data_IF_176090718013
#
_entry.id   IF_176090718013
#
_cell.length_a   1.000
_cell.length_b   1.000
_cell.length_c   1.000
_cell.angle_alpha   90.00
_cell.angle_beta   90.00
_cell.angle_gamma   90.00
#
_symmetry.space_group_name_H-M   'P 1'
#
loop_
_entity.id
_entity.type
_entity.pdbx_description
1 polymer ?
#
# COMPACT_ATOMS: atom_id res chain seq x y z
N UNK A 1 22.97 6.28 -21.34
CA UNK A 1 22.25 7.82 -19.81
C UNK A 1 23.53 6.70 -18.46
N UNK A 2 23.87 7.36 -17.99
CA UNK A 2 23.87 6.71 -16.32
C UNK A 2 23.09 6.55 -15.71
N UNK A 3 22.32 5.49 -15.05
CA UNK A 3 21.35 5.74 -13.98
C UNK A 3 21.07 6.34 -12.91
N UNK A 4 22.14 6.85 -12.60
CA UNK A 4 21.72 8.92 -11.76
C UNK A 4 21.38 10.09 -12.38
N UNK A 5 21.43 9.90 -13.89
CA UNK A 5 21.33 10.66 -15.12
C UNK A 5 19.48 10.47 -15.08
N UNK A 6 19.38 9.16 -15.41
CA UNK A 6 17.86 8.90 -15.63
C UNK A 6 17.07 9.34 -14.12
N UNK A 7 17.60 9.18 -13.19
CA UNK A 7 17.24 9.17 -11.70
C UNK A 7 17.01 10.46 -11.56
N UNK A 8 18.10 11.57 -11.79
CA UNK A 8 17.60 13.00 -12.03
C UNK A 8 16.63 13.54 -12.48
N UNK A 9 16.14 12.90 -13.83
CA UNK A 9 14.82 13.41 -14.64
C UNK A 9 13.73 13.62 -13.36
N UNK A 10 13.64 12.34 -12.63
CA UNK A 10 12.78 12.15 -11.56
C UNK A 10 13.17 13.64 -10.49
N UNK A 11 14.42 13.23 -9.85
CA UNK A 11 14.49 13.65 -8.42
C UNK A 11 14.46 15.58 -8.43
N UNK A 12 14.70 15.68 -10.10
CA UNK A 12 14.53 17.54 -10.41
C UNK A 12 13.05 18.06 -9.95
N UNK A 13 12.47 17.27 -10.02
CA UNK A 13 11.12 17.22 -9.59
C UNK A 13 10.97 17.86 -8.03
N UNK A 14 11.36 17.68 -7.27
CA UNK A 14 12.03 18.06 -6.25
C UNK A 14 12.16 19.02 -5.65
N UNK A 15 11.48 20.26 -5.71
CA UNK A 15 11.65 21.47 -5.05
C UNK A 15 12.79 21.74 -3.99
N UNK A 16 13.67 22.42 -4.13
CA UNK A 16 15.10 22.24 -3.50
C UNK A 16 14.17 23.86 -2.39
N UNK A 17 13.92 23.32 -0.96
CA UNK A 17 13.82 24.61 -0.52
C UNK A 17 14.52 25.94 0.08
N UNK A 18 15.81 24.97 0.20
CA UNK A 18 16.87 25.73 0.57
C UNK A 18 17.26 27.07 0.20
N UNK A 19 18.23 27.82 0.90
CA UNK A 19 18.97 29.01 0.14
C UNK A 19 19.88 28.58 -0.78
N UNK A 20 19.72 29.15 -2.39
CA UNK A 20 20.89 28.75 -3.32
C UNK A 20 22.77 29.24 -2.64
N UNK A 21 22.40 30.37 -1.88
CA UNK A 21 23.72 30.86 -1.71
C UNK A 21 24.78 29.54 -0.27
N UNK A 22 24.03 28.86 0.11
CA UNK A 22 24.12 27.72 0.68
C UNK A 22 24.04 26.60 0.59
N UNK A 23 24.16 25.93 -0.79
CA UNK A 23 23.66 24.68 -0.84
C UNK A 23 24.67 23.85 -1.36
N UNK A 24 25.73 23.07 -0.10
CA UNK A 24 26.90 22.61 -0.58
C UNK A 24 26.77 20.96 -1.00
N UNK A 25 25.74 20.41 -1.25
CA UNK A 25 25.07 18.84 -1.58
C UNK A 25 23.94 19.51 -2.34
N UNK A 26 23.90 18.85 -3.66
CA UNK A 26 22.91 18.89 -4.63
C UNK A 26 21.68 17.83 -3.99
N UNK A 27 20.29 18.45 -4.14
CA UNK A 27 19.41 17.79 -3.69
C UNK A 27 19.35 16.18 -4.42
N UNK A 28 19.28 16.36 -5.49
CA UNK A 28 19.65 14.63 -6.12
C UNK A 28 20.35 14.19 -5.86
N UNK A 29 21.79 14.42 -5.44
CA UNK A 29 22.64 13.61 -5.28
C UNK A 29 22.14 12.78 -3.22
N UNK A 30 22.15 14.58 -2.60
CA UNK A 30 21.58 13.70 -1.54
C UNK A 30 20.22 12.39 -1.67
N UNK A 31 18.87 12.73 -2.27
CA UNK A 31 17.78 11.96 -2.34
C UNK A 31 18.62 10.35 -3.28
N UNK A 32 19.50 10.43 -4.01
CA UNK A 32 20.34 9.07 -4.80
C UNK A 32 20.93 8.15 -3.09
N UNK A 33 21.53 9.04 -2.55
CA UNK A 33 21.89 8.70 -1.26
C UNK A 33 21.29 7.92 -0.19
N UNK A 34 19.95 8.58 0.25
CA UNK A 34 18.81 8.34 0.52
C UNK A 34 18.07 6.78 0.01
N UNK A 35 17.74 7.05 -1.11
CA UNK A 35 17.19 5.40 -1.75
C UNK A 35 18.26 4.63 -2.06
N UNK A 36 19.75 4.63 -2.50
CA UNK A 36 21.07 3.44 -2.03
C UNK A 36 20.83 3.25 -0.82
N UNK A 37 20.79 3.85 0.21
CA UNK A 37 20.74 3.33 1.59
C UNK A 37 20.15 2.51 1.77
N UNK A 38 18.85 3.23 1.84
CA UNK A 38 17.38 2.69 1.74
C UNK A 38 16.83 0.96 1.42
N UNK A 39 18.05 0.87 0.11
CA UNK A 39 17.95 -0.55 -0.52
C UNK A 39 18.58 -1.38 -0.45
N UNK A 40 19.76 -1.28 0.70
CA UNK A 40 20.95 -1.36 1.44
C UNK A 40 20.45 -1.59 2.83
N UNK A 41 19.12 -2.02 3.27
CA UNK A 41 18.77 -2.23 4.57
C UNK A 41 18.94 -1.09 5.31
N UNK A 42 19.49 0.09 5.40
CA UNK A 42 19.51 1.25 6.14
C UNK A 42 18.23 2.10 6.84
N UNK A 43 17.66 1.47 8.35
CA UNK A 43 16.71 2.16 8.67
C UNK A 43 16.51 3.05 8.88
N UNK A 44 17.76 4.16 9.46
CA UNK A 44 17.39 5.42 9.77
C UNK A 44 18.72 6.33 9.16
N UNK A 45 19.23 7.70 9.83
CA UNK A 45 19.73 8.68 8.54
C UNK A 45 21.03 8.17 9.70
N UNK A 46 21.39 7.96 10.55
CA UNK A 46 22.79 7.30 10.93
C UNK A 46 23.12 6.51 10.06
N UNK A 47 22.61 5.39 9.93
CA UNK A 47 22.89 4.05 9.10
C UNK A 47 23.10 4.49 7.21
N UNK A 48 22.31 5.35 6.94
CA UNK A 48 22.32 6.18 5.52
C UNK A 48 24.06 6.61 4.95
N UNK A 49 23.98 7.07 6.45
CA UNK A 49 25.48 8.51 6.75
C UNK A 49 27.00 7.16 6.50
N UNK A 50 26.51 6.26 7.74
CA UNK A 50 27.38 5.00 7.67
C UNK A 50 28.24 4.33 6.11
N UNK A 51 26.48 4.05 5.68
CA UNK A 51 26.92 3.52 4.36
C UNK A 51 27.44 4.03 3.00
N UNK A 52 27.16 5.60 3.10
CA UNK A 52 27.63 6.51 2.23
C UNK A 52 29.32 6.79 2.40
N UNK A 53 29.62 6.48 3.63
CA UNK A 53 30.77 6.72 4.10
C UNK A 53 31.93 5.34 3.98
N UNK A 54 31.35 4.45 4.12
CA UNK A 54 32.14 3.24 3.48
C UNK A 54 31.89 2.52 2.47
N UNK A 55 30.71 3.15 1.80
CA UNK A 55 30.78 3.07 0.00
C UNK A 55 30.62 4.06 -0.55
N UNK A 56 32.05 5.09 0.14
CA UNK A 56 32.63 6.68 -1.02
C UNK A 56 32.57 6.88 -2.72
N UNK A 57 33.42 5.30 -2.49
CA UNK A 57 34.18 5.44 -4.09
C UNK A 57 32.77 5.29 -4.87
N UNK A 58 31.39 4.26 -4.66
CA UNK A 58 30.17 3.97 -4.94
C UNK A 58 29.24 5.24 -5.65
N UNK A 59 29.45 6.14 -4.16
CA UNK A 59 28.72 7.63 -4.44
C UNK A 59 29.53 8.31 -4.70
N UNK A 60 30.83 8.70 -4.98
CA UNK A 60 31.22 9.55 -6.31
C UNK A 60 31.55 9.02 -7.74
N UNK A 61 31.05 8.20 -7.61
CA UNK A 61 30.93 7.74 -9.13
C UNK A 61 29.64 7.92 -9.97
N UNK A 62 28.52 7.92 -8.72
CA UNK A 62 27.45 8.57 -9.33
C UNK A 62 26.82 10.29 -8.88
N UNK A 63 27.39 10.79 -7.76
CA UNK A 63 27.29 12.02 -7.47
C UNK A 63 28.00 12.72 -7.67
N UNK A 64 28.08 14.26 -7.19
CA UNK A 64 29.39 15.15 -6.96
C UNK A 64 29.79 15.71 -5.84
N UNK A 65 29.26 14.35 -4.99
CA UNK A 65 29.92 14.77 -3.87
C UNK A 65 31.10 14.79 -3.50
N UNK A 66 32.20 14.71 -3.17
CA UNK A 66 33.33 15.20 -2.85
C UNK A 66 33.40 14.67 -1.52
N UNK A 67 32.45 14.54 -0.36
CA UNK A 67 32.51 14.36 1.34
C UNK A 67 31.09 14.19 1.54
N UNK A 68 31.10 13.21 2.64
CA UNK A 68 29.42 12.78 2.67
C UNK A 68 28.78 13.68 3.82
N UNK A 69 27.58 14.42 4.14
CA UNK A 69 27.19 15.10 4.71
C UNK A 69 26.99 14.23 6.03
N UNK A 70 26.68 15.28 7.37
CA UNK A 70 27.04 14.98 8.24
C UNK A 70 25.45 14.72 8.80
N UNK A 71 25.28 14.24 9.78
CA UNK A 71 23.89 13.82 10.00
C UNK A 71 22.88 14.99 10.75
N UNK A 72 22.99 16.11 10.88
CA UNK A 72 22.56 17.09 11.23
C UNK A 72 22.02 17.70 9.84
N UNK A 73 23.10 17.91 8.66
CA UNK A 73 23.19 18.16 7.27
C UNK A 73 21.80 17.41 7.16
N UNK A 74 22.02 16.12 6.70
CA UNK A 74 21.12 15.30 6.43
C UNK A 74 19.63 15.29 6.74
N UNK A 75 19.77 15.32 8.38
CA UNK A 75 18.38 15.47 8.93
C UNK A 75 17.78 16.96 8.48
N UNK A 76 18.62 18.22 8.75
CA UNK A 76 17.85 19.37 7.93
C UNK A 76 17.03 20.05 6.76
N UNK A 77 17.99 18.88 6.23
CA UNK A 77 17.25 18.43 4.66
C UNK A 77 16.10 17.93 4.72
N UNK A 78 15.86 16.85 4.96
CA UNK A 78 15.07 15.85 5.22
C UNK A 78 13.22 16.82 5.67
N UNK A 79 13.99 18.03 6.89
CA UNK A 79 13.02 18.12 7.60
C UNK A 79 12.32 19.06 6.64
N UNK A 80 12.56 20.34 5.68
CA UNK A 80 12.12 21.02 4.89
C UNK A 80 11.56 20.33 3.42
N UNK A 81 11.98 19.44 3.22
CA UNK A 81 11.39 18.27 1.95
C UNK A 81 9.91 18.17 2.06
N UNK A 82 9.43 19.03 0.69
CA UNK A 82 8.06 18.88 0.84
C UNK A 82 7.18 17.17 0.29
N UNK A 83 6.77 16.49 0.73
CA UNK A 83 6.53 15.17 1.31
C UNK A 83 5.78 15.10 -0.47
N UNK A 84 4.74 15.66 -0.54
CA UNK A 84 4.10 16.02 -1.98
C UNK A 84 5.05 15.73 -3.26
N UNK A 85 5.88 16.55 -2.99
CA UNK A 85 6.69 16.47 -4.29
C UNK A 85 7.69 15.39 -4.36
N UNK A 86 8.25 14.74 -3.44
CA UNK A 86 9.20 13.70 -3.29
C UNK A 86 7.77 12.55 -3.94
N UNK A 87 6.70 11.98 -3.28
CA UNK A 87 5.55 11.74 -3.96
C UNK A 87 5.66 11.55 -5.04
N UNK A 88 5.29 12.72 -5.86
CA UNK A 88 5.34 12.90 -6.95
C UNK A 88 6.10 12.27 -7.93
N UNK A 89 7.86 12.43 -7.40
CA UNK A 89 8.85 12.11 -7.93
C UNK A 89 8.86 10.69 -7.86
N UNK A 90 8.53 10.25 -6.68
CA UNK A 90 9.30 8.64 -6.93
C UNK A 90 7.61 7.80 -7.61
N UNK A 91 6.14 8.56 -7.52
CA UNK A 91 5.04 7.65 -8.25
C UNK A 91 5.73 7.83 -10.06
N UNK A 92 6.68 9.23 -10.50
CA UNK A 92 6.61 9.39 -11.70
C UNK A 92 7.32 8.43 -11.84
N UNK A 93 8.69 8.07 -11.64
CA UNK A 93 9.20 7.01 -11.96
C UNK A 93 8.52 5.50 -11.91
N UNK A 94 7.70 5.17 -11.28
CA UNK A 94 6.76 3.90 -11.11
C UNK A 94 5.92 4.49 -12.61
N UNK A 95 4.97 5.46 -12.71
CA UNK A 95 4.44 5.84 -13.39
C UNK A 95 4.97 5.07 -15.08
N UNK A 96 5.99 5.41 -15.59
CA UNK A 96 6.41 5.11 -16.89
C UNK A 96 7.11 3.90 -16.73
N UNK A 97 7.21 3.26 -16.27
CA UNK A 97 6.90 1.32 -15.76
C UNK A 97 6.08 1.05 -15.79
N UNK A 98 4.83 1.75 -15.55
CA UNK A 98 3.35 0.93 -15.93
C UNK A 98 2.79 1.60 -17.10
N UNK A 99 3.13 2.91 -17.74
CA UNK A 99 2.21 3.53 -18.77
C UNK A 99 3.23 2.36 -19.96
N UNK A 100 3.86 1.37 -19.95
CA UNK A 100 4.46 0.89 -21.18
C UNK A 100 3.44 -0.42 -20.73
N UNK A 101 3.10 -0.83 -19.96
CA UNK A 101 2.41 -2.15 -19.07
C UNK A 101 0.99 -2.39 -18.93
N UNK A 102 0.47 -1.01 -18.21
CA UNK A 102 -0.73 -1.15 -17.43
C UNK A 102 -1.92 -0.07 -17.83
N UNK A 103 -3.07 -0.80 -18.39
CA UNK A 103 -4.14 -0.17 -17.95
C UNK A 103 -4.82 -0.59 -16.77
N UNK A 104 -5.22 0.07 -16.12
CA UNK A 104 -6.10 -0.25 -14.59
C UNK A 104 -6.98 -0.87 -14.30
N UNK A 105 -7.38 -1.36 -15.93
CA UNK A 105 -8.71 -2.16 -15.70
C UNK A 105 -8.75 -3.42 -15.47
N UNK A 106 -9.37 -3.28 -14.59
CA UNK A 106 -10.00 -4.82 -13.40
C UNK A 106 -8.60 -4.97 -12.25
N UNK A 107 -7.81 -3.76 -12.29
CA UNK A 107 -6.91 -3.78 -10.98
C UNK A 107 -7.35 -3.23 -9.80
N UNK A 108 -6.73 -3.98 -8.99
CA UNK A 108 -7.10 -3.58 -7.45
C UNK A 108 -6.36 -2.70 -6.77
N UNK A 109 -6.88 -2.03 -6.36
CA UNK A 109 -6.32 -0.79 -5.35
C UNK A 109 -6.83 -0.59 -3.90
N UNK A 110 -6.18 -1.28 -3.06
CA UNK A 110 -6.41 -1.21 -1.23
C UNK A 110 -6.04 -0.26 -0.35
N UNK A 111 -6.82 0.53 -0.24
CA UNK A 111 -6.82 1.61 0.42
C UNK A 111 -7.39 1.16 2.01
N UNK A 112 -6.16 1.34 2.77
CA UNK A 112 -6.57 0.65 4.09
C UNK A 112 -4.95 1.99 5.19
N UNK A 113 -5.63 2.21 6.34
CA UNK A 113 -4.92 3.41 7.19
C UNK A 113 -3.97 2.27 8.67
N UNK A 114 -2.41 3.11 8.29
CA UNK A 114 -1.28 2.20 9.25
C UNK A 114 -1.31 3.39 10.43
N UNK A 115 -1.22 3.77 11.40
CA UNK A 115 -0.49 4.14 12.25
C UNK A 115 0.89 4.07 12.52
N UNK A 116 1.92 5.21 12.93
CA UNK A 116 2.88 4.95 13.00
C UNK A 116 3.43 5.50 14.92
N UNK A 117 3.38 4.00 15.72
CA UNK A 117 3.29 4.39 17.19
C UNK A 117 4.24 4.92 17.42
N UNK A 118 5.35 4.80 16.99
CA UNK A 118 7.05 5.64 16.95
C UNK A 118 6.50 7.45 17.28
N UNK A 119 5.63 7.53 16.32
CA UNK A 119 5.76 9.81 16.63
C UNK A 119 5.17 10.15 17.27
N UNK A 120 4.39 9.37 18.24
CA UNK A 120 3.55 9.81 19.53
C UNK A 120 4.98 10.54 20.83
N UNK A 121 4.59 11.44 20.93
CA UNK A 121 5.26 12.21 21.91
C UNK A 121 4.93 12.31 23.60
N UNK A 122 5.34 11.49 24.42
CA UNK A 122 4.65 11.54 25.98
C UNK A 122 4.37 12.78 26.29
N UNK A 123 5.75 13.49 25.98
CA UNK A 123 5.86 15.11 26.66
C UNK A 123 4.96 16.14 26.18
N UNK A 124 4.10 15.87 25.05
CA UNK A 124 3.24 17.14 24.47
C UNK A 124 1.93 16.57 23.89
N UNK A 125 1.37 15.35 24.53
CA UNK A 125 0.28 14.68 24.26
C UNK A 125 -0.07 14.69 22.82
N UNK A 126 0.92 14.81 21.71
CA UNK A 126 0.88 14.39 20.44
C UNK A 126 0.62 13.20 20.26
N UNK A 127 -0.73 13.21 19.70
CA UNK A 127 -0.82 11.35 18.82
C UNK A 127 -0.11 10.85 17.71
N UNK A 128 0.05 9.66 17.24
CA UNK A 128 0.79 9.07 16.90
C UNK A 128 0.21 9.45 15.59
N UNK A 129 1.36 9.88 14.65
CA UNK A 129 0.70 9.99 12.74
C UNK A 129 -0.14 8.72 12.54
N UNK A 130 -1.39 8.85 11.80
CA UNK A 130 -2.00 7.73 11.22
C UNK A 130 -1.80 8.10 9.67
N UNK A 131 -1.38 7.40 8.86
CA UNK A 131 -1.36 7.11 7.04
C UNK A 131 -2.35 6.49 6.66
N UNK A 132 -3.13 6.82 5.74
CA UNK A 132 -3.71 6.14 4.59
C UNK A 132 -3.29 6.26 3.39
N UNK A 133 -2.93 4.49 2.87
CA UNK A 133 -2.20 4.16 1.76
C UNK A 133 -3.13 3.51 0.63
N UNK A 134 -3.04 4.19 -0.57
CA UNK A 134 -3.37 3.50 -2.01
C UNK A 134 -2.30 2.45 -2.38
N UNK A 135 -2.75 1.19 -1.99
CA UNK A 135 -1.63 0.40 -2.67
C UNK A 135 -2.48 -0.45 -3.82
N UNK A 136 -1.41 -0.66 -5.02
CA UNK A 136 -2.01 -1.21 -6.26
C UNK A 136 -1.67 -2.71 -5.73
N UNK A 137 -2.92 -3.50 -5.62
CA UNK A 137 -2.21 -4.90 -4.98
C UNK A 137 -1.76 -5.56 -5.64
N UNK A 138 -1.51 -5.82 -7.03
CA UNK A 138 -1.05 -7.24 -8.32
C UNK A 138 0.59 -6.38 -8.27
N UNK A 139 0.60 -5.02 -7.86
CA UNK A 139 2.16 -4.66 -8.34
C UNK A 139 2.56 -4.26 -6.97
N UNK A 140 1.74 -4.58 -6.05
CA UNK A 140 2.71 -3.81 -4.74
C UNK A 140 3.72 -2.44 -5.16
N UNK A 141 2.64 -1.63 -5.16
CA UNK A 141 3.24 -0.65 -5.93
C UNK A 141 2.02 0.95 -5.35
N UNK A 142 2.88 1.85 -3.62
CA UNK A 142 1.98 2.88 -3.19
C UNK A 142 1.49 3.99 -4.51
N UNK A 143 0.44 3.87 -4.37
CA UNK A 143 -0.12 5.29 -5.53
C UNK A 143 -0.76 6.73 -4.92
N UNK A 144 -0.51 6.98 -3.65
CA UNK A 144 -0.69 8.15 -2.77
C UNK A 144 -0.94 7.88 -1.55
N UNK A 145 -1.28 8.83 -0.60
CA UNK A 145 -1.13 8.68 0.52
C UNK A 145 -1.75 9.93 1.29
N UNK A 146 -2.46 9.99 2.45
CA UNK A 146 -2.65 10.75 2.97
C UNK A 146 -2.03 10.87 4.81
N UNK A 147 -1.43 11.67 5.18
CA UNK A 147 -1.21 11.88 6.45
C UNK A 147 -2.38 12.28 7.41
N UNK A 148 -2.87 11.68 8.57
CA UNK A 148 -4.02 12.27 9.46
C UNK A 148 -3.90 12.42 11.11
N UNK A 149 -4.06 13.68 11.78
CA UNK A 149 -3.79 13.96 12.94
C UNK A 149 -4.59 12.58 13.97
N UNK A 150 -5.24 12.37 13.38
CA UNK A 150 -6.36 10.84 14.28
C UNK A 150 -7.04 10.12 13.31
N UNK A 151 -7.08 9.17 13.95
CA UNK A 151 -8.02 8.31 12.89
C UNK A 151 -9.45 8.16 13.10
N UNK A 152 -10.26 9.39 14.09
CA UNK A 152 -11.19 9.93 13.33
C UNK A 152 -11.60 10.45 12.00
N UNK A 153 -10.20 10.96 11.56
CA UNK A 153 -10.24 12.03 10.06
C UNK A 153 -9.95 10.98 8.95
N UNK A 154 -9.81 9.30 9.47
CA UNK A 154 -9.71 8.24 8.42
C UNK A 154 -10.76 8.28 7.16
N UNK A 155 -12.19 8.16 7.35
CA UNK A 155 -12.81 8.38 6.31
C UNK A 155 -12.93 9.53 5.07
N UNK A 156 -12.97 11.00 5.87
CA UNK A 156 -12.50 12.11 5.00
C UNK A 156 -11.09 11.95 4.19
N UNK A 157 -10.16 11.26 4.80
CA UNK A 157 -8.92 11.58 4.04
C UNK A 157 -8.37 10.69 3.31
N UNK A 158 -9.14 9.12 3.61
CA UNK A 158 -9.47 8.44 2.16
C UNK A 158 -10.37 8.60 1.15
N UNK A 159 -11.70 9.61 1.07
CA UNK A 159 -11.87 9.97 0.43
C UNK A 159 -11.22 11.09 -0.83
N UNK A 160 -10.48 11.58 -0.03
CA UNK A 160 -9.27 13.02 -0.85
C UNK A 160 -8.60 11.96 -1.63
N UNK A 161 -8.36 11.28 -0.74
CA UNK A 161 -6.69 10.26 -1.73
C UNK A 161 -7.35 9.58 -2.49
N UNK A 162 -8.49 9.16 -2.59
CA UNK A 162 -9.51 8.55 -3.89
C UNK A 162 -9.81 9.70 -4.87
N UNK A 163 -10.09 11.07 -4.64
CA UNK A 163 -9.89 11.91 -5.85
C UNK A 163 -8.46 12.79 -5.92
N UNK A 164 -7.14 12.30 -5.62
CA UNK A 164 -6.15 12.35 -5.57
C UNK A 164 -5.79 11.42 -6.91
N UNK A 165 -6.42 10.38 -6.76
CA UNK A 165 -5.70 9.06 -7.67
C UNK A 165 -6.14 8.95 -8.76
N UNK A 166 -5.92 8.32 -10.02
CA UNK A 166 -7.09 7.77 -11.02
C UNK A 166 -7.03 6.59 -10.49
N UNK A 167 -8.62 5.93 -10.37
CA UNK A 167 -9.45 4.82 -10.04
C UNK A 167 -10.06 4.89 -11.14
N UNK A 168 -10.06 5.41 -12.57
CA UNK A 168 -11.03 4.65 -13.65
C UNK A 168 -10.61 3.19 -13.37
N UNK A 169 -11.51 2.52 -13.51
CA UNK A 169 -11.79 0.97 -14.27
C UNK A 169 -11.14 -0.08 -13.14
N UNK A 170 -10.82 0.54 -11.99
CA UNK A 170 -10.25 0.11 -10.82
C UNK A 170 -11.11 -0.70 -10.33
N UNK A 171 -11.07 -1.63 -9.21
CA UNK A 171 -11.46 -2.11 -7.93
C UNK A 171 -10.99 -1.25 -6.70
N UNK A 172 -11.62 -0.41 -6.34
CA UNK A 172 -11.36 -0.60 -4.57
C UNK A 172 -12.14 -1.31 -3.52
N UNK A 173 -10.82 -1.49 -2.92
CA UNK A 173 -10.99 -1.88 -1.89
C UNK A 173 -10.74 -1.78 -0.22
N UNK A 174 -11.48 -2.09 0.56
CA UNK A 174 -11.74 -0.54 1.94
C UNK A 174 -12.10 -2.14 3.01
N UNK A 175 -11.58 -1.53 4.11
CA UNK A 175 -12.35 -2.14 5.80
C UNK A 175 -13.63 -1.45 5.80
N UNK A 176 -14.54 -2.30 6.55
CA UNK A 176 -15.79 -1.81 6.62
C UNK A 176 -15.89 -0.28 7.27
N UNK A 177 -14.96 0.46 8.02
CA UNK A 177 -15.38 1.49 8.37
C UNK A 177 -15.58 2.89 7.40
N UNK A 178 -15.01 2.39 6.05
CA UNK A 178 -14.70 3.11 4.65
C UNK A 178 -16.10 2.42 3.96
N UNK A 179 -16.75 1.59 4.28
CA UNK A 179 -18.21 1.48 4.42
C UNK A 179 -19.29 1.78 4.39
N UNK A 180 -19.46 3.48 3.83
CA UNK A 180 -20.11 4.36 3.87
C UNK A 180 -20.86 4.52 2.24
N UNK A 181 -21.75 4.91 2.19
CA UNK A 181 -22.70 5.46 0.98
C UNK A 181 -21.71 6.67 0.05
N UNK A 182 -21.50 7.45 0.85
CA UNK A 182 -20.88 8.61 0.07
C UNK A 182 -19.38 7.98 -0.48
N UNK A 183 -18.92 7.27 -0.18
CA UNK A 183 -17.39 6.63 -0.21
C UNK A 183 -17.60 5.43 -1.23
N UNK A 184 -18.82 4.94 -1.46
CA UNK A 184 -19.50 4.06 -2.77
C UNK A 184 -19.82 5.11 -3.88
N UNK A 185 -20.53 6.03 -3.71
CA UNK A 185 -20.66 7.21 -4.78
C UNK A 185 -19.76 7.86 -5.17
N UNK A 186 -18.92 8.52 -4.68
CA UNK A 186 -17.34 8.56 -5.16
C UNK A 186 -16.62 7.77 -5.70
N UNK A 187 -16.60 6.54 -5.65
CA UNK A 187 -15.64 5.70 -6.55
C UNK A 187 -16.33 5.53 -7.81
N UNK A 188 -17.73 5.59 -7.74
CA UNK A 188 -18.50 5.15 -9.04
C UNK A 188 -18.39 6.38 -10.06
N UNK A 189 -18.35 7.32 -9.43
CA UNK A 189 -18.55 8.84 -10.28
C UNK A 189 -17.25 9.32 -10.46
N UNK A 190 -15.73 8.65 -9.93
CA UNK A 190 -14.42 8.68 -10.91
C UNK A 190 -14.35 7.55 -11.04
N UNK A 191 -15.34 6.84 -11.81
CA UNK A 191 -15.05 5.97 -12.80
C UNK A 191 -14.78 4.48 -12.51
N UNK A 192 -14.43 4.63 -11.25
CA UNK A 192 -14.16 3.17 -10.14
C UNK A 192 -15.25 2.35 -9.61
N UNK A 193 -14.99 1.04 -9.31
CA UNK A 193 -15.64 0.01 -8.83
C UNK A 193 -15.19 -0.34 -7.36
N UNK A 194 -16.31 -0.91 -6.71
CA UNK A 194 -16.11 -1.21 -4.98
C UNK A 194 -16.29 -2.45 -4.89
N UNK A 195 -15.26 -3.03 -4.01
CA UNK A 195 -15.60 -4.48 -2.94
C UNK A 195 -15.41 -3.75 -1.82
N UNK A 196 -16.47 -3.43 -0.88
CA UNK A 196 -16.69 -2.66 0.53
C UNK A 196 -16.92 -3.81 1.40
N UNK A 197 -16.33 -4.00 2.86
CA UNK A 197 -16.64 -4.91 3.81
C UNK A 197 -18.18 -4.54 4.63
N UNK A 198 -18.98 -5.28 4.38
CA UNK A 198 -20.38 -4.79 5.25
C UNK A 198 -20.14 -5.46 6.78
N UNK A 199 -20.24 -4.48 8.12
CA UNK A 199 -20.25 -5.17 9.16
C UNK A 199 -21.68 -4.16 10.01
N UNK A 200 -21.33 -4.39 11.11
CA UNK A 200 -22.71 -3.68 11.78
C UNK A 200 -22.63 -1.92 12.55
N UNK A 201 -21.85 -1.31 11.87
CA UNK A 201 -21.73 0.24 11.61
C UNK A 201 -22.95 0.65 10.53
N UNK A 202 -23.16 -0.34 9.42
CA UNK A 202 -24.65 0.26 8.46
C UNK A 202 -25.98 -0.41 9.20
N UNK A 203 -26.01 -1.27 10.98
CA UNK A 203 -27.19 -1.44 11.30
C UNK A 203 -27.93 -2.45 11.01
N UNK A 204 -29.20 -2.09 10.38
CA UNK A 204 -30.44 -3.02 9.86
C UNK A 204 -29.98 -3.59 8.69
N UNK A 205 -29.34 -2.81 7.48
CA UNK A 205 -28.84 -3.05 5.85
C UNK A 205 -27.56 -4.44 6.40
N UNK A 206 -26.62 -4.52 7.69
CA UNK A 206 -26.21 -5.68 8.25
C UNK A 206 -26.61 -6.74 8.83
N UNK A 207 -27.47 -6.82 8.88
CA UNK A 207 -28.30 -7.68 10.20
C UNK A 207 -29.32 -8.37 9.04
N UNK A 208 -29.97 -7.88 7.90
CA UNK A 208 -30.75 -8.22 7.12
C UNK A 208 -29.82 -9.01 5.73
N UNK A 209 -28.63 -8.61 5.55
CA UNK A 209 -27.53 -9.32 4.79
C UNK A 209 -27.13 -10.56 5.37
N UNK A 210 -26.70 -10.20 6.64
CA UNK A 210 -25.83 -11.03 7.30
C UNK A 210 -26.93 -12.61 7.64
N UNK A 211 -28.08 -12.23 7.93
CA UNK A 211 -29.02 -13.41 8.40
C UNK A 211 -29.20 -13.90 6.76
N UNK A 212 -29.15 -13.55 6.07
CA UNK A 212 -29.30 -14.42 4.28
C UNK A 212 -27.80 -15.55 4.46
N UNK A 213 -26.93 -15.01 5.31
CA UNK A 213 -25.60 -16.13 4.86
C UNK A 213 -25.36 -16.80 6.43
N UNK A 214 -26.45 -16.81 7.57
CA UNK A 214 -26.36 -17.22 8.98
C UNK A 214 -26.40 -18.86 8.31
N UNK A 215 -25.71 -19.58 9.31
CA UNK A 215 -25.71 -21.56 8.65
C UNK A 215 -27.71 -21.42 9.24
N UNK A 216 -28.08 -21.05 9.96
CA UNK A 216 -29.54 -21.40 10.26
C UNK A 216 -29.93 -21.35 9.41
N UNK A 217 -29.98 -20.46 8.23
CA UNK A 217 -30.81 -19.94 7.14
C UNK A 217 -30.16 -21.03 6.03
N UNK A 218 -29.08 -20.88 5.62
CA UNK A 218 -28.71 -21.65 4.08
C UNK A 218 -29.01 -22.70 4.66
N UNK A 219 -29.15 -23.49 6.04
CA UNK A 219 -29.94 -24.91 6.00
C UNK A 219 -31.40 -25.00 5.59
N UNK A 220 -32.47 -23.93 5.42
CA UNK A 220 -33.26 -23.82 4.98
C UNK A 220 -33.76 -23.15 3.85
N UNK A 221 -32.33 -21.88 3.34
CA UNK A 221 -32.82 -21.27 2.09
C UNK A 221 -31.92 -22.33 1.15
N UNK A 222 -31.50 -23.46 0.93
CA UNK A 222 -30.98 -24.73 0.40
C UNK A 222 -32.14 -24.79 -0.44
N UNK A 223 -33.21 -24.05 -0.35
CA UNK A 223 -34.74 -24.84 -1.07
C UNK A 223 -35.25 -23.48 -2.07
N UNK A 224 -34.69 -22.47 -1.69
CA UNK A 224 -35.42 -21.21 -2.36
C UNK A 224 -34.69 -19.96 -2.92
N UNK A 225 -32.83 -20.08 -2.31
CA UNK A 225 -32.33 -18.94 -2.74
C UNK A 225 -31.01 -19.71 -3.35
N UNK A 226 -30.94 -19.29 -4.58
CA UNK A 226 -29.91 -19.84 -5.21
C UNK A 226 -28.61 -18.85 -4.92
N UNK A 227 -27.65 -19.51 -4.95
CA UNK A 227 -26.24 -18.66 -4.42
C UNK A 227 -25.26 -19.06 -5.91
N UNK A 228 -24.73 -18.14 -6.29
CA UNK A 228 -23.14 -18.51 -7.09
C UNK A 228 -22.10 -18.77 -5.89
N UNK A 229 -21.42 -19.76 -6.24
CA UNK A 229 -20.32 -20.42 -5.11
C UNK A 229 -19.40 -20.53 -5.51
N UNK A 230 -18.05 -20.20 -4.74
CA UNK A 230 -17.12 -20.63 -5.23
C UNK A 230 -15.85 -20.80 -3.72
N UNK A 231 -15.21 -21.86 -3.90
CA UNK A 231 -14.22 -22.25 -2.89
C UNK A 231 -12.84 -22.58 -2.86
N UNK A 232 -12.30 -22.23 -2.09
CA UNK A 232 -10.70 -22.46 -2.13
C UNK A 232 -10.43 -23.12 -0.74
N UNK A 233 -9.34 -24.09 -0.93
CA UNK A 233 -9.15 -24.89 0.34
C UNK A 233 -7.19 -24.51 0.56
N UNK A 234 -6.80 -24.03 1.43
CA UNK A 234 -5.31 -23.70 2.07
C UNK A 234 -4.38 -24.45 2.89
N UNK A 235 -3.49 -25.13 3.23
CA UNK A 235 -2.79 -25.60 3.90
C UNK A 235 -1.31 -24.67 4.38
N UNK A 236 -1.66 -23.74 5.37
CA UNK A 236 -0.57 -23.30 5.62
C UNK A 236 -0.33 -23.16 7.24
N UNK A 237 1.31 -23.16 7.36
CA UNK A 237 1.38 -23.13 9.28
C UNK A 237 0.41 -23.82 9.93
N UNK A 238 0.37 -25.24 9.57
CA UNK A 238 -0.30 -26.18 10.59
C UNK A 238 -1.87 -26.06 10.53
N UNK A 239 -2.36 -25.04 9.78
CA UNK A 239 -3.78 -24.99 10.02
C UNK A 239 -4.21 -25.32 8.29
N UNK A 240 -5.30 -25.80 8.03
CA UNK A 240 -6.29 -25.96 6.98
C UNK A 240 -7.30 -24.71 7.00
N UNK A 241 -7.21 -24.10 5.90
CA UNK A 241 -8.52 -22.46 5.68
C UNK A 241 -9.26 -22.99 4.77
N UNK A 242 -10.67 -23.55 4.64
CA UNK A 242 -11.24 -23.28 3.85
C UNK A 242 -12.09 -22.02 3.79
N UNK A 243 -12.22 -21.65 2.17
CA UNK A 243 -12.95 -20.14 1.87
C UNK A 243 -13.98 -20.17 1.42
N UNK A 244 -15.15 -19.86 1.40
CA UNK A 244 -15.88 -20.16 0.24
C UNK A 244 -17.04 -18.56 -0.04
N UNK A 245 -16.90 -18.35 -1.00
CA UNK A 245 -17.66 -17.02 -1.28
C UNK A 245 -19.24 -17.75 -1.90
N UNK A 246 -19.90 -16.87 -1.01
CA UNK A 246 -21.56 -17.06 -1.63
C UNK A 246 -21.93 -15.86 -2.17
N UNK A 247 -22.86 -15.68 -3.50
CA UNK A 247 -23.45 -14.72 -4.09
C UNK A 247 -24.92 -14.58 -4.04
N UNK A 248 -25.20 -13.97 -3.83
CA UNK A 248 -26.90 -13.85 -3.88
C UNK A 248 -27.02 -13.13 -5.76
N UNK A 249 -27.83 -14.67 -5.89
CA UNK A 249 -28.32 -14.39 -7.43
C UNK A 249 -29.01 -13.06 -7.58
N UNK A 250 -30.14 -13.10 -6.33
CA UNK A 250 -31.43 -12.88 -6.52
C UNK A 250 -31.37 -11.25 -5.25
N UNK A 251 -31.00 -10.03 -5.73
CA UNK A 251 -30.83 -9.22 -4.70
C UNK A 251 -32.27 -8.17 -5.01
N UNK A 252 -33.50 -8.98 -5.20
CA UNK A 252 -34.61 -8.00 -5.25
C UNK A 252 -35.06 -8.21 -3.92
N UNK A 253 -35.03 -8.21 -3.08
CA UNK A 253 -35.03 -8.22 -1.60
C UNK A 253 -34.81 -7.22 -1.26
N UNK A 254 -33.66 -6.45 -1.55
CA UNK A 254 -32.70 -5.39 -0.88
C UNK A 254 -33.01 -4.25 -1.46
N UNK A 255 -33.67 -4.07 -2.63
CA UNK A 255 -34.21 -3.24 -3.75
C UNK A 255 -33.88 -1.55 -3.04
N UNK A 256 -34.60 -1.25 -2.04
CA UNK A 256 -34.08 -0.56 -1.03
C UNK A 256 -33.10 0.22 -0.25
N UNK A 257 -32.36 -1.08 -0.45
CA UNK A 257 -30.72 -0.60 -0.42
C UNK A 257 -30.27 -0.17 -1.42
N UNK A 258 -30.23 -0.76 -2.34
CA UNK A 258 -29.66 -0.92 -3.52
C UNK A 258 -29.74 0.88 -4.29
N UNK A 259 -30.83 1.34 -4.03
CA UNK A 259 -31.55 2.59 -4.18
C UNK A 259 -30.23 3.43 -4.04
N UNK A 260 -29.90 3.66 -2.55
CA UNK A 260 -29.35 3.88 -1.56
C UNK A 260 -28.09 3.75 -1.51
N UNK A 261 -27.51 2.79 -2.51
CA UNK A 261 -25.59 2.23 -2.60
C UNK A 261 -25.21 2.49 -4.20
N UNK A 262 -24.75 3.38 -4.65
CA UNK A 262 -24.77 3.87 -6.14
C UNK A 262 -23.43 2.42 -6.49
N UNK A 263 -24.42 2.04 -7.89
CA UNK A 263 -23.99 1.59 -8.34
C UNK A 263 -23.90 -0.54 -8.26
N UNK A 264 -24.40 -0.40 -6.85
CA UNK A 264 -24.20 -1.76 -6.27
C UNK A 264 -24.94 -2.81 -6.95
N UNK A 265 -24.25 -4.05 -7.12
CA UNK A 265 -24.38 -5.08 -8.36
C UNK A 265 -24.56 -6.22 -7.39
N UNK A 266 -23.97 -6.61 -6.49
CA UNK A 266 -23.46 -7.57 -5.51
C UNK A 266 -23.28 -7.64 -4.21
N UNK A 267 -24.36 -8.74 -3.24
CA UNK A 267 -24.15 -8.49 -1.99
C UNK A 267 -23.44 -10.15 -2.07
N UNK A 268 -22.50 -10.53 -1.21
CA UNK A 268 -21.72 -11.91 -1.08
C UNK A 268 -21.40 -11.78 0.14
N UNK A 269 -21.12 -13.06 0.45
CA UNK A 269 -20.21 -13.60 1.98
C UNK A 269 -19.23 -14.65 1.42
N UNK A 270 -18.18 -14.28 2.36
CA UNK A 270 -17.19 -15.26 2.70
C UNK A 270 -17.87 -16.04 3.96
N UNK A 271 -17.52 -17.37 3.65
CA UNK A 271 -17.44 -17.85 4.68
C UNK A 271 -15.80 -18.88 5.12
N UNK A 272 -15.40 -18.06 6.27
CA UNK A 272 -13.90 -18.74 6.31
C UNK A 272 -14.22 -20.04 7.06
N UNK A 273 -13.65 -21.56 7.21
CA UNK A 273 -13.98 -22.20 8.11
C UNK A 273 -12.17 -22.67 8.39
N UNK A 274 -11.57 -22.82 9.82
CA UNK A 274 -10.29 -23.08 9.77
C UNK A 274 -10.26 -23.87 11.00
N UNK A 275 -9.50 -24.82 10.24
CA UNK A 275 -9.01 -26.21 11.21
C UNK A 275 -7.51 -26.43 11.65
N UNK A 276 -7.34 -25.95 13.06
CA UNK A 276 -6.08 -25.83 13.57
C UNK A 276 -6.18 -26.77 15.16
N UNK A 277 -5.26 -27.72 14.84
CA UNK A 277 -4.49 -28.28 16.48
C UNK A 277 -5.91 -29.70 16.73
N UNK A 278 -6.91 -29.75 16.08
CA UNK A 278 -8.53 -30.20 16.02
C UNK A 278 -9.68 -29.52 16.18
N UNK A 279 -9.12 -28.01 16.36
CA UNK A 279 -10.16 -27.05 16.47
C UNK A 279 -11.06 -26.76 15.38
N UNK A 280 -12.53 -26.32 15.26
CA UNK A 280 -12.48 -25.36 14.47
C UNK A 280 -13.13 -24.30 14.54
N UNK A 281 -12.46 -23.37 13.61
CA UNK A 281 -13.23 -21.75 13.79
C UNK A 281 -14.36 -21.76 12.96
N UNK A 282 -15.18 -21.16 12.71
CA UNK A 282 -16.01 -20.79 11.56
C UNK A 282 -16.47 -19.08 11.67
N UNK A 283 -15.97 -17.86 10.65
CA UNK A 283 -16.12 -16.69 9.93
C UNK A 283 -17.23 -16.47 9.03
N UNK A 284 -18.05 -15.42 9.00
CA UNK A 284 -18.57 -14.89 7.78
C UNK A 284 -18.71 -13.25 8.05
N UNK A 285 -17.70 -13.33 7.01
CA UNK A 285 -17.85 -11.59 6.47
C UNK A 285 -18.53 -11.31 5.44
N UNK A 286 -19.49 -10.50 5.29
CA UNK A 286 -20.35 -9.96 4.26
C UNK A 286 -20.18 -8.42 3.54
N UNK A 287 -20.02 -8.80 2.09
CA UNK A 287 -19.42 -7.41 1.23
C UNK A 287 -20.64 -6.80 0.44
N UNK A 288 -20.55 -5.93 0.29
CA UNK A 288 -21.00 -5.23 -1.01
C UNK A 288 -20.00 -4.66 -1.91
N UNK A 289 -20.45 -5.12 -3.56
CA UNK A 289 -19.54 -5.01 -4.79
C UNK A 289 -20.39 -3.58 -6.35
N UNK A 290 -20.51 -3.07 -6.94
CA UNK A 290 -20.62 -2.32 -7.33
C UNK A 290 -20.21 -3.30 -9.30
N UNK A 291 -19.30 -4.03 -8.83
CA UNK A 291 -18.55 -4.73 -9.38
C UNK A 291 -19.26 -5.69 -10.13
N UNK A 292 -19.98 -6.24 -11.25
CA UNK A 292 -20.33 -7.22 -11.57
C UNK A 292 -20.12 -8.45 -12.20
N UNK A 293 -19.28 -9.83 -11.29
CA UNK A 293 -18.20 -10.56 -11.53
C UNK A 293 -18.96 -11.85 -10.67
N UNK A 294 -18.12 -13.05 -10.85
CA UNK A 294 -17.64 -14.40 -10.49
C UNK A 294 -17.81 -14.15 -9.01
N UNK A 295 -17.99 -15.55 -8.08
CA UNK A 295 -17.71 -15.53 -7.13
C UNK A 295 -16.19 -15.86 -6.97
N UNK A 296 -15.44 -16.28 -8.11
CA UNK A 296 -14.03 -16.83 -7.71
C UNK A 296 -13.67 -14.82 -7.66
N UNK A 297 -13.85 -14.42 -8.68
CA UNK A 297 -13.62 -12.93 -8.58
C UNK A 297 -13.36 -11.95 -7.33
N UNK A 298 -14.70 -12.41 -6.76
CA UNK A 298 -14.85 -11.53 -5.93
C UNK A 298 -14.30 -12.24 -4.49
N UNK A 299 -13.73 -13.36 -3.97
CA UNK A 299 -13.30 -14.26 -3.44
C UNK A 299 -11.69 -13.54 -3.66
N UNK A 300 -11.33 -13.22 -4.73
CA UNK A 300 -9.70 -12.59 -4.53
C UNK A 300 -9.51 -11.71 -3.89
N UNK A 301 -11.05 -10.31 -4.86
CA UNK A 301 -10.93 -9.09 -4.40
C UNK A 301 -10.72 -8.99 -2.96
N UNK A 302 -11.20 -10.26 -1.96
CA UNK A 302 -11.45 -9.84 -0.57
C UNK A 302 -10.19 -10.77 -0.14
N UNK A 303 -9.60 -11.35 -0.51
CA UNK A 303 -8.04 -11.86 -0.42
C UNK A 303 -6.97 -11.20 -0.76
N UNK A 304 -7.04 -10.43 -1.94
CA UNK A 304 -5.63 -9.36 -1.70
C UNK A 304 -6.03 -8.16 -1.38
N UNK A 305 -7.07 -7.73 -0.42
CA UNK A 305 -7.04 -6.71 0.07
C UNK A 305 -6.06 -6.66 1.36
N UNK A 306 -5.87 -8.00 2.28
CA UNK A 306 -4.86 -8.25 3.05
C UNK A 306 -3.34 -7.26 2.05
N UNK A 307 -3.16 -7.55 1.18
CA UNK A 307 -2.12 -7.24 0.62
C UNK A 307 -1.48 -5.45 1.28
N UNK A 308 -2.10 -5.06 1.24
CA UNK A 308 -1.95 -3.54 1.97
C UNK A 308 -1.45 -3.68 3.12
N UNK A 309 -1.82 -4.80 4.27
CA UNK A 309 -1.88 -5.01 5.62
C UNK A 309 0.00 -5.54 5.77
N UNK A 310 -0.16 -6.92 4.71
CA UNK A 310 1.10 -6.98 4.59
C UNK A 310 2.37 -6.47 3.81
N UNK A 311 1.98 -5.09 3.16
CA UNK A 311 2.68 -4.21 2.92
C UNK A 311 3.15 -3.28 3.91
N UNK A 312 2.09 -3.14 5.21
CA UNK A 312 2.05 -2.15 6.09
C UNK A 312 3.26 -2.99 6.91
N UNK A 313 3.33 -3.81 7.15
CA UNK A 313 3.89 -5.05 8.25
C UNK A 313 5.46 -5.32 7.69
N UNK A 314 5.92 -5.37 6.02
CA UNK A 314 7.06 -5.45 5.79
C UNK A 314 8.06 -4.04 5.17
N UNK A 315 7.21 -2.76 6.04
CA UNK A 315 7.64 -1.66 6.47
C UNK A 315 8.25 -1.42 8.54
N UNK A 316 7.21 -2.21 8.76
CA UNK A 316 7.81 -2.50 9.97
C UNK A 316 9.18 -3.50 10.09
N UNK A 317 8.78 -4.83 9.21
CA UNK A 317 10.17 -6.03 9.32
C UNK A 317 11.45 -5.36 9.28
N UNK A 318 11.36 -4.47 7.95
CA UNK A 318 12.61 -4.06 6.93
C UNK A 318 12.79 -2.52 7.48
N UNK A 319 12.19 -1.90 8.26
CA UNK A 319 12.89 -0.66 8.42
C UNK A 319 12.60 -0.39 10.18
N UNK A 320 12.52 -0.79 11.03
CA UNK A 320 11.90 -0.68 12.18
C UNK A 320 10.84 0.60 12.22
N UNK A 321 9.85 0.71 11.12
CA UNK A 321 9.12 2.07 11.12
C UNK A 321 8.45 2.34 12.47
N UNK A 322 7.95 1.51 13.33
CA UNK A 322 7.14 1.82 14.51
C UNK A 322 8.28 1.88 15.47
N UNK A 323 9.61 2.37 15.41
CA UNK A 323 10.59 2.45 16.19
C UNK A 323 11.34 3.36 15.55
N UNK A 324 10.89 4.22 14.97
CA UNK A 324 11.82 5.03 14.39
C UNK A 324 11.58 6.49 15.27
N UNK A 325 13.33 6.50 15.64
CA UNK A 325 13.51 8.30 16.75
C UNK A 325 13.15 9.29 16.00
N UNK A 326 12.85 9.67 14.55
CA UNK A 326 12.77 11.03 14.10
C UNK A 326 11.39 11.63 14.32
N UNK A 327 11.59 12.81 15.10
CA UNK A 327 10.53 13.43 15.52
C UNK A 327 9.91 14.24 14.60
N UNK A 328 10.66 14.89 13.17
CA UNK A 328 10.00 15.96 12.73
C UNK A 328 9.04 15.27 11.57
N UNK A 329 7.75 15.78 11.64
CA UNK A 329 6.75 14.95 10.86
C UNK A 329 6.89 14.84 9.33
N UNK A 330 7.38 16.33 9.55
CA UNK A 330 7.67 16.28 7.64
C UNK A 330 8.77 15.11 7.30
N UNK A 331 9.73 15.21 7.80
CA UNK A 331 11.04 13.64 7.71
C UNK A 331 10.56 12.63 7.99
N UNK A 332 9.34 12.48 8.91
CA UNK A 332 8.83 10.77 8.82
C UNK A 332 7.88 10.44 7.95
N UNK A 333 7.29 11.60 7.26
CA UNK A 333 6.17 11.46 5.94
C UNK A 333 7.18 11.24 4.69
N UNK A 334 8.65 12.16 4.81
CA UNK A 334 9.12 12.03 3.48
C UNK A 334 10.19 10.51 3.54
N UNK A 335 10.26 9.88 5.11
CA UNK A 335 11.08 8.58 5.15
C UNK A 335 10.47 7.12 4.96
N UNK A 336 8.73 7.74 5.61
CA UNK A 336 7.62 6.47 4.56
C UNK A 336 7.41 6.42 3.39
N UNK A 337 7.40 7.51 2.67
CA UNK A 337 6.94 7.60 1.34
C UNK A 337 8.69 6.96 0.56
N UNK A 338 9.71 6.98 1.19
CA UNK A 338 11.01 6.78 0.35
C UNK A 338 11.01 4.95 0.87
N UNK A 339 10.76 4.72 2.08
CA UNK A 339 10.67 3.40 2.25
C UNK A 339 9.47 2.55 1.59
N UNK A 340 8.49 2.61 1.54
CA UNK A 340 7.56 2.46 0.77
C UNK A 340 7.96 1.94 -1.07
N UNK A 341 8.53 3.26 -1.90
CA UNK A 341 9.46 3.18 -2.93
C UNK A 341 10.32 2.52 -3.13
N UNK A 342 10.92 1.73 -2.12
CA UNK A 342 12.26 0.65 -1.93
C UNK A 342 11.90 -0.42 -1.90
N UNK A 343 10.78 -0.78 -0.93
CA UNK A 343 10.22 -2.00 -1.23
C UNK A 343 9.56 -2.71 -2.16
N UNK A 344 8.58 -1.54 -2.95
CA UNK A 344 8.24 -2.00 -4.17
C UNK A 344 8.98 -2.03 -5.18
N UNK A 345 10.06 -1.62 -5.53
CA UNK A 345 11.42 -1.59 -6.16
C UNK A 345 11.88 -2.96 -5.93
N UNK A 346 12.31 -3.27 -4.96
CA UNK A 346 12.82 -4.65 -4.80
C UNK A 346 11.64 -5.68 -4.85
N UNK A 347 10.59 -5.64 -4.11
CA UNK A 347 9.73 -6.67 -4.76
C UNK A 347 9.30 -6.85 -6.03
N UNK A 348 9.29 -5.59 -7.03
CA UNK A 348 9.01 -6.35 -8.16
C UNK A 348 10.22 -6.80 -9.10
N UNK A 349 11.44 -6.23 -8.94
CA UNK A 349 12.97 -6.69 -9.47
C UNK A 349 12.79 -8.54 -9.13
N UNK A 350 12.35 -9.01 -7.56
CA UNK A 350 12.30 -10.35 -7.54
C UNK A 350 10.92 -10.82 -8.32
N UNK A 351 10.12 -10.30 -8.71
CA UNK A 351 8.58 -10.64 -9.60
C UNK A 351 9.43 -11.23 -11.00
N UNK A 352 10.06 -10.08 -11.55
CA UNK A 352 10.34 -10.17 -12.90
C UNK A 352 11.76 -11.05 -12.88
N UNK A 353 12.38 -11.29 -12.46
CA UNK A 353 13.71 -11.85 -11.90
C UNK A 353 14.27 -13.35 -11.51
N UNK A 354 14.66 -13.87 -11.98
CA UNK A 354 15.45 -15.18 -11.87
C UNK A 354 16.02 -15.24 -10.43
N UNK A 355 15.60 -14.56 -9.15
CA UNK A 355 16.51 -14.56 -8.20
C UNK A 355 16.84 -15.58 -7.20
N UNK A 356 17.74 -16.16 -6.64
CA UNK A 356 18.00 -17.42 -6.13
C UNK A 356 16.94 -17.78 -4.64
N UNK A 357 16.79 -16.12 -3.79
CA UNK A 357 16.25 -16.05 -2.93
C UNK A 357 15.14 -15.12 -2.81
N UNK A 358 13.90 -15.48 -2.65
CA UNK A 358 12.96 -14.24 -2.78
C UNK A 358 12.73 -13.05 -1.86
N UNK A 359 13.23 -13.56 -0.60
CA UNK A 359 13.30 -13.02 0.37
C UNK A 359 13.32 -11.31 0.51
N UNK A 360 12.78 -10.21 0.88
CA UNK A 360 12.56 -9.04 0.72
C UNK A 360 14.31 -8.79 1.08
N UNK A 361 14.43 -9.10 2.21
CA UNK A 361 15.64 -8.80 3.28
C UNK A 361 16.96 -9.57 2.86
N UNK A 362 16.94 -10.48 2.02
CA UNK A 362 17.96 -11.05 1.41
C UNK A 362 18.47 -10.12 0.18
N UNK A 363 17.34 -9.73 -0.72
CA UNK A 363 17.97 -9.30 -1.50
C UNK A 363 18.41 -7.54 -1.39
N UNK A 364 17.95 -6.90 -0.36
CA UNK A 364 18.44 -6.01 0.33
C UNK A 364 20.09 -6.34 1.23
N UNK A 365 19.91 -7.12 1.15
CA UNK A 365 21.28 -7.39 1.99
C UNK A 365 22.56 -7.39 0.59
N UNK A 366 21.68 -8.21 -0.56
CA UNK A 366 22.52 -8.29 -1.53
C UNK A 366 22.67 -7.11 -2.10
N UNK A 367 22.25 -6.08 -2.22
CA UNK A 367 22.27 -4.60 -2.32
C UNK A 367 23.36 -3.99 -1.86
N UNK A 368 23.60 -4.43 -0.47
CA UNK A 368 24.61 -3.86 0.48
C UNK A 368 26.08 -4.11 0.24
N UNK A 369 25.78 -5.80 -0.60
CA UNK A 369 26.92 -6.78 -0.55
C UNK A 369 27.38 -6.57 -2.07
N UNK A 370 26.95 -6.17 -3.19
CA UNK A 370 27.04 -6.01 -4.20
C UNK A 370 26.41 -5.29 -5.27
N UNK A 371 27.14 -3.78 -5.07
CA UNK A 371 27.07 -2.74 -6.33
C UNK A 371 26.78 -2.88 -7.27
N UNK A 372 27.06 -4.07 -8.20
CA UNK A 372 26.43 -4.47 -9.59
C UNK A 372 24.68 -4.36 -9.46
N UNK A 373 24.50 -5.70 -8.18
CA UNK A 373 23.06 -5.87 -8.43
C UNK A 373 22.13 -4.81 -7.86
N UNK A 374 22.96 -3.56 -6.90
CA UNK A 374 22.17 -2.39 -6.38
C UNK A 374 21.79 -1.63 -7.84
N UNK A 375 22.30 -1.36 -8.57
CA UNK A 375 22.49 -0.67 -9.93
C UNK A 375 21.53 -1.65 -10.53
N UNK A 376 21.44 -2.57 -10.65
CA UNK A 376 20.13 -3.62 -11.68
C UNK A 376 19.31 -3.19 -10.76
N UNK A 377 19.02 -3.47 -10.24
CA UNK A 377 17.44 -3.11 -9.28
C UNK A 377 17.52 -1.66 -9.24
N UNK A 378 18.22 -0.53 -9.23
CA UNK A 378 17.76 0.80 -9.79
C UNK A 378 17.75 1.07 -11.11
N UNK A 379 18.26 0.02 -11.85
CA UNK A 379 18.32 0.12 -13.69
C UNK A 379 17.04 -0.59 -14.24
N UNK A 380 16.36 -1.12 -13.28
CA UNK A 380 15.16 -1.92 -13.51
C UNK A 380 13.82 -0.74 -13.90
N UNK A 381 14.08 0.06 -13.03
CA UNK A 381 12.70 1.31 -13.23
C UNK A 381 13.47 2.55 -14.42
N UNK A 382 14.72 2.53 -14.46
CA UNK A 382 15.51 3.68 -14.94
C UNK A 382 15.06 3.11 -16.80
N UNK A 383 15.79 1.81 -17.22
CA UNK A 383 15.46 1.38 -18.22
C UNK A 383 13.84 0.95 -19.15
N UNK A 384 13.52 1.92 -18.47
CA UNK A 384 12.07 1.70 -19.63
C UNK A 384 11.71 3.55 -20.07
N UNK A 385 12.75 3.88 -20.11
CA UNK A 385 12.86 5.32 -20.56
C UNK A 385 13.44 5.26 -22.21
#
# INVERSE_FOLDING_TARGET
MNIKESLDIYFELVEDPRSKAHITYKLTDILFVIVTGMLCSCTDLEMIIEFAEEKIEFIQKYTEMDTIPCLSTLSNIINVLKPTHLELCLYGIFNNVLKTKMELKEKQICIDGKTICSTATMKEHERPMHIITALLADESISLGQITVESKSNEIPAAKELIELIDVKDAVITMDAMHCQKETAELIIENGGNYVLQLKANQGRFYEDVYAMFDNKYMDIADKDCEYETYSTIEKSHGRIEKRTCYVLNEVEFFTDYMAEWKGLKKIFAVKREIKRDGEKATEISCYLSSKNTTAEKLLLYTRKHWQVESFHWLLDVNYDEDESRVRNKNAQICLNIVRKYCISIIKKYIENHKVKRKSIVANMRKCLLNEDFLIDVLAYYCSSL
#
